data_IF_475683601221
#
_entry.id   IF_475683601221
#
_cell.length_a   1.000
_cell.length_b   1.000
_cell.length_c   1.000
_cell.angle_alpha   90.00
_cell.angle_beta   90.00
_cell.angle_gamma   90.00
#
_symmetry.space_group_name_H-M   'P 1'
#
loop_
_entity.id
_entity.type
_entity.pdbx_description
1 polymer ?
#
# COMPACT_ATOMS: atom_id res chain seq x y z
N UNK A 1 15.97 22.21 -22.01
CA UNK A 1 15.12 22.18 -20.43
C UNK A 1 15.38 23.21 -19.65
N UNK A 2 14.39 23.86 -19.09
CA UNK A 2 14.20 25.60 -18.13
C UNK A 2 13.76 24.34 -16.82
N UNK A 3 14.66 24.25 -16.03
CA UNK A 3 13.97 23.23 -14.66
C UNK A 3 14.29 24.22 -13.73
N UNK A 4 13.00 24.95 -12.57
CA UNK A 4 13.08 25.30 -11.60
C UNK A 4 13.04 24.76 -10.38
N UNK A 5 12.87 23.09 -10.39
CA UNK A 5 12.56 22.67 -9.25
C UNK A 5 11.80 21.49 -9.20
N UNK A 6 11.53 20.68 -8.32
CA UNK A 6 10.78 19.44 -8.00
C UNK A 6 10.14 19.04 -6.47
N UNK A 7 8.84 18.42 -6.36
CA UNK A 7 8.33 18.35 -5.45
C UNK A 7 8.34 16.71 -5.19
N UNK A 8 8.30 15.97 -4.00
CA UNK A 8 8.44 14.85 -3.98
C UNK A 8 7.22 14.47 -2.64
N UNK A 9 6.26 13.82 -2.62
CA UNK A 9 5.53 13.62 -1.60
C UNK A 9 5.23 12.08 -0.82
N UNK A 10 6.33 12.25 0.59
CA UNK A 10 6.09 11.09 1.44
C UNK A 10 7.20 10.20 0.03
N UNK A 11 8.65 10.41 -0.47
CA UNK A 11 9.42 9.92 -1.10
C UNK A 11 10.43 8.49 -0.22
N UNK A 12 10.33 7.47 -1.28
CA UNK A 12 11.69 7.06 0.08
C UNK A 12 12.99 7.72 -0.69
N UNK A 13 13.38 7.83 0.20
CA UNK A 13 15.04 8.58 0.28
C UNK A 13 15.87 8.12 0.46
N UNK A 14 16.34 7.36 1.71
CA UNK A 14 17.15 6.50 2.17
C UNK A 14 16.05 5.38 2.73
N UNK A 15 16.75 4.02 2.07
CA UNK A 15 15.63 2.67 2.46
C UNK A 15 16.14 2.79 4.64
N UNK A 16 17.68 2.98 4.75
CA UNK A 16 18.24 2.28 5.82
C UNK A 16 17.57 3.72 6.69
N UNK A 17 17.60 5.00 6.99
CA UNK A 17 17.17 5.82 7.46
C UNK A 17 15.84 6.06 7.45
N UNK A 18 14.84 5.75 6.15
CA UNK A 18 13.64 5.88 6.10
C UNK A 18 13.40 4.73 6.76
N UNK A 19 13.85 3.56 6.86
CA UNK A 19 12.92 2.56 7.79
C UNK A 19 13.74 2.80 9.86
N UNK A 20 14.99 3.14 9.45
CA UNK A 20 15.09 3.19 11.10
C UNK A 20 14.79 4.15 11.94
N UNK A 21 14.34 5.65 11.06
CA UNK A 21 13.10 6.27 11.41
C UNK A 21 11.67 5.95 12.21
N UNK A 22 11.23 4.79 11.66
CA UNK A 22 10.04 4.26 11.97
C UNK A 22 9.78 4.07 13.54
N UNK A 23 11.10 3.92 13.88
CA UNK A 23 11.05 3.19 15.41
C UNK A 23 10.71 4.06 16.34
N UNK A 24 11.17 5.84 16.01
CA UNK A 24 10.99 7.27 16.62
C UNK A 24 9.60 7.44 16.32
N UNK A 25 8.99 7.64 15.08
CA UNK A 25 7.71 7.51 14.77
C UNK A 25 7.09 6.94 15.71
N UNK A 26 7.20 5.39 15.68
CA UNK A 26 5.98 4.95 16.60
C UNK A 26 5.96 5.25 18.20
N UNK A 27 6.74 5.93 18.64
CA UNK A 27 7.29 6.11 20.40
C UNK A 27 6.36 7.69 20.07
N UNK A 28 6.69 8.71 19.11
CA UNK A 28 6.07 9.67 18.85
C UNK A 28 4.61 9.75 18.72
N UNK A 29 4.25 8.54 18.35
CA UNK A 29 2.38 7.88 17.68
C UNK A 29 1.99 7.03 19.23
N UNK A 30 2.71 6.85 20.02
CA UNK A 30 2.16 6.48 21.48
C UNK A 30 1.88 4.95 20.91
N UNK A 31 2.57 4.47 19.51
CA UNK A 31 2.60 3.39 19.17
C UNK A 31 3.24 2.23 20.13
N UNK A 32 4.04 2.39 20.39
CA UNK A 32 4.69 1.23 21.48
C UNK A 32 5.05 2.85 23.13
N UNK A 33 5.66 1.84 24.09
CA UNK A 33 5.82 2.25 24.98
C UNK A 33 6.70 3.23 25.19
N UNK A 34 7.14 4.03 26.20
CA UNK A 34 8.71 4.70 26.81
C UNK A 34 9.81 3.59 27.19
N UNK A 35 9.29 2.20 27.91
CA UNK A 35 9.96 1.44 28.23
C UNK A 35 10.50 0.69 26.87
N UNK A 36 10.04 0.33 26.09
CA UNK A 36 10.33 -0.32 24.92
C UNK A 36 10.90 0.22 23.91
N UNK A 37 10.95 1.81 23.70
CA UNK A 37 11.33 2.86 22.71
C UNK A 37 12.93 2.80 23.90
N UNK A 38 13.16 3.00 24.98
CA UNK A 38 14.27 3.60 25.44
C UNK A 38 15.45 1.84 25.95
N UNK A 39 14.52 0.71 25.73
CA UNK A 39 15.42 -0.45 25.75
C UNK A 39 15.85 -0.81 24.31
N UNK A 40 15.10 -0.63 23.04
CA UNK A 40 15.49 -0.98 21.60
C UNK A 40 16.44 -0.07 21.29
N UNK A 41 15.88 0.88 21.70
CA UNK A 41 17.20 2.25 21.59
C UNK A 41 18.43 2.07 21.86
N UNK A 42 18.46 1.77 23.21
CA UNK A 42 20.03 1.06 23.83
C UNK A 42 20.55 0.25 23.01
N UNK A 43 19.55 -1.12 23.03
CA UNK A 43 20.13 -2.69 23.24
C UNK A 43 20.75 -2.30 21.40
N UNK A 44 19.30 -1.53 20.70
CA UNK A 44 20.09 -1.44 19.06
C UNK A 44 20.68 -0.52 18.59
N UNK A 45 21.43 0.50 19.35
CA UNK A 45 21.95 1.45 19.45
C UNK A 45 21.49 2.72 18.27
N UNK A 46 20.75 2.54 18.08
CA UNK A 46 19.83 3.43 17.01
C UNK A 46 19.60 2.39 15.44
N UNK A 47 20.19 1.26 15.51
CA UNK A 47 20.36 0.90 14.40
C UNK A 47 19.68 -0.28 14.40
N UNK A 48 18.23 -0.21 13.62
CA UNK A 48 17.09 -1.39 13.45
C UNK A 48 17.11 -2.14 12.18
N UNK A 49 17.09 -1.69 11.28
CA UNK A 49 17.70 -2.94 10.11
C UNK A 49 18.91 -3.58 9.73
N UNK A 50 20.43 -3.14 9.43
CA UNK A 50 21.30 -3.94 9.65
C UNK A 50 21.83 -4.42 11.16
N UNK A 51 20.81 -5.04 11.54
CA UNK A 51 21.05 -5.52 13.41
C UNK A 51 21.98 -6.32 13.16
N UNK A 52 22.73 -6.44 14.12
CA UNK A 52 24.26 -7.55 14.89
C UNK A 52 22.77 -8.87 15.17
N UNK A 53 23.44 -9.83 14.51
CA UNK A 53 22.27 -11.22 14.65
C UNK A 53 22.59 -11.89 16.23
N UNK A 54 24.20 -11.41 16.67
CA UNK A 54 24.45 -11.44 17.90
C UNK A 54 23.98 -11.34 19.07
N UNK A 55 23.32 -9.94 18.77
CA UNK A 55 22.69 -9.31 19.90
C UNK A 55 21.16 -9.64 20.36
N UNK A 56 21.01 -10.67 21.12
CA UNK A 56 20.27 -11.42 21.48
C UNK A 56 18.84 -10.18 22.43
N UNK A 57 19.78 -9.07 22.93
CA UNK A 57 18.98 -8.04 23.56
C UNK A 57 18.04 -6.88 22.74
N UNK A 58 18.69 -6.75 21.48
CA UNK A 58 18.17 -5.72 20.44
C UNK A 58 17.50 -7.14 19.83
N UNK A 59 17.44 -8.30 19.12
CA UNK A 59 16.64 -9.36 18.80
C UNK A 59 15.15 -9.20 19.55
N UNK A 60 15.51 -9.65 20.65
CA UNK A 60 14.02 -9.57 21.93
C UNK A 60 13.33 -7.87 21.72
N UNK A 61 13.63 -7.17 21.60
CA UNK A 61 13.35 -6.04 21.89
C UNK A 61 12.44 -5.53 20.48
N UNK A 62 13.67 -5.88 19.42
CA UNK A 62 12.77 -5.77 17.97
C UNK A 62 11.23 -6.63 17.95
N UNK A 63 11.60 -7.77 18.39
CA UNK A 63 10.16 -9.07 18.27
C UNK A 63 9.53 -8.05 18.80
N UNK A 64 9.26 -7.33 19.96
CA UNK A 64 8.13 -6.75 21.13
C UNK A 64 7.79 -5.62 20.57
N UNK A 65 8.98 -4.82 19.67
CA UNK A 65 8.26 -3.31 18.41
C UNK A 65 7.29 -4.37 17.76
N UNK A 66 7.49 -5.39 16.91
CA UNK A 66 6.68 -5.97 16.04
C UNK A 66 5.62 -6.74 16.38
N UNK A 67 5.58 -6.91 17.50
CA UNK A 67 4.02 -7.51 17.68
C UNK A 67 3.45 -6.01 18.23
N UNK A 68 3.63 -4.83 18.90
CA UNK A 68 3.08 -3.79 18.56
C UNK A 68 2.49 -3.18 17.29
N UNK A 69 3.47 -3.38 16.39
CA UNK A 69 3.16 -2.72 14.68
C UNK A 69 2.02 -3.74 14.05
N UNK A 70 2.40 -4.96 14.09
CA UNK A 70 1.62 -5.97 13.35
C UNK A 70 0.33 -5.95 12.75
N UNK A 71 -0.61 -4.70 13.36
CA UNK A 71 -1.66 -4.67 13.03
C UNK A 71 -2.27 -3.70 12.47
N UNK A 72 -1.25 -2.38 12.39
CA UNK A 72 -1.10 -1.51 12.05
C UNK A 72 -1.12 -1.10 9.82
N UNK A 73 -1.60 -0.48 9.68
CA UNK A 73 -1.45 -0.32 7.90
C UNK A 73 -0.75 0.67 8.28
N UNK A 74 0.84 0.35 7.53
CA UNK A 74 1.95 1.19 7.48
C UNK A 74 1.77 2.53 6.53
N UNK A 75 0.99 2.52 5.42
CA UNK A 75 0.78 3.38 4.54
C UNK A 75 -0.33 4.72 5.13
N UNK A 76 -1.14 4.11 6.08
CA UNK A 76 -1.71 5.18 7.13
C UNK A 76 -2.66 4.49 8.77
N UNK A 77 -1.04 4.82 9.63
CA UNK A 77 -1.89 4.00 10.70
C UNK A 77 -3.34 3.96 11.39
N UNK A 78 -4.03 4.92 10.81
CA UNK A 78 -5.80 5.53 11.45
C UNK A 78 -6.46 4.42 10.58
N UNK A 79 -5.82 4.03 9.17
CA UNK A 79 -6.87 2.49 8.54
C UNK A 79 -6.69 1.65 8.57
N UNK A 80 -8.09 0.63 8.89
CA UNK A 80 -7.83 -0.80 9.30
C UNK A 80 -7.05 -1.51 8.67
N UNK A 81 -6.53 -2.85 8.86
CA UNK A 81 -6.16 -3.63 7.97
C UNK A 81 -7.27 -4.27 7.23
N UNK A 82 -6.83 -3.93 5.75
CA UNK A 82 -8.30 -4.87 4.79
C UNK A 82 -7.72 -5.77 4.25
N UNK A 83 -8.21 -7.16 4.42
CA UNK A 83 -7.97 -7.88 3.24
C UNK A 83 -8.00 -7.48 2.14
N UNK A 84 -6.38 -7.40 1.25
CA UNK A 84 -6.94 -6.77 -0.01
C UNK A 84 -7.07 -8.00 -0.66
N UNK A 85 -8.31 -7.47 -1.49
CA UNK A 85 -8.08 -8.22 -3.09
C UNK A 85 -7.39 -8.60 -3.54
N UNK A 86 -6.11 -8.34 -3.36
CA UNK A 86 -5.24 -8.01 -4.56
C UNK A 86 -4.10 -9.59 -4.33
N UNK A 87 -5.39 -10.51 -4.10
CA UNK A 87 -4.85 -11.87 -3.88
C UNK A 87 -5.54 -12.67 -5.10
N UNK A 88 -6.41 -11.91 -5.77
CA UNK A 88 -7.46 -12.65 -6.69
C UNK A 88 -7.17 -11.82 -7.77
N UNK A 89 -7.01 -12.59 -8.64
CA UNK A 89 -6.81 -12.35 -9.93
C UNK A 89 -7.92 -11.40 -10.59
N UNK A 90 -7.74 -10.36 -11.25
CA UNK A 90 -8.30 -9.10 -12.21
C UNK A 90 -9.97 -9.87 -12.20
N UNK A 91 -9.48 -10.90 -13.19
CA UNK A 91 -10.69 -11.57 -13.85
C UNK A 91 -11.65 -12.68 -12.55
N UNK A 92 -11.18 -12.71 -11.03
CA UNK A 92 -12.20 -13.32 -10.14
C UNK A 92 -13.17 -12.00 -9.52
N UNK A 93 -12.54 -10.84 -10.13
CA UNK A 93 -13.56 -9.42 -9.23
C UNK A 93 -14.32 -9.29 -10.27
N UNK A 94 -14.25 -9.60 -11.66
CA UNK A 94 -15.18 -10.40 -12.56
C UNK A 94 -16.09 -10.75 -13.14
N UNK A 95 -15.77 -11.91 -11.98
CA UNK A 95 -17.01 -13.09 -11.48
C UNK A 95 -18.01 -12.34 -10.37
N UNK A 96 -18.58 -11.23 -10.81
CA UNK A 96 -19.78 -10.38 -10.05
C UNK A 96 -20.73 -10.17 -11.67
N UNK A 97 -21.61 -11.25 -11.55
CA UNK A 97 -22.44 -11.65 -12.99
C UNK A 97 -22.84 -10.33 -13.31
N UNK A 98 -22.34 -9.75 -14.44
CA UNK A 98 -22.20 -8.86 -15.50
C UNK A 98 -23.81 -9.28 -16.75
N UNK A 99 -23.97 -10.86 -16.68
CA UNK A 99 -24.85 -11.31 -17.41
C UNK A 99 -26.50 -10.78 -17.12
N UNK A 100 -26.44 -9.73 -16.50
CA UNK A 100 -27.94 -9.35 -15.93
C UNK A 100 -27.25 -7.70 -16.01
N UNK A 101 -27.40 -7.23 -17.45
CA UNK A 101 -27.74 -5.78 -17.30
C UNK A 101 -27.79 -5.35 -19.04
N UNK A 102 -28.72 -4.53 -19.79
CA UNK A 102 -28.71 -3.90 -20.74
C UNK A 102 -28.03 -2.77 -20.33
N UNK A 103 -27.82 -2.42 -21.60
CA UNK A 103 -27.23 -0.55 -21.86
C UNK A 103 -28.27 -0.02 -21.23
N UNK A 104 -27.68 1.19 -20.38
CA UNK A 104 -28.46 2.17 -19.75
C UNK A 104 -27.11 2.73 -18.58
N UNK A 105 -27.29 4.12 -19.51
CA UNK A 105 -25.66 5.14 -18.87
C UNK A 105 -26.27 6.07 -17.59
N UNK A 106 -27.71 5.38 -17.41
CA UNK A 106 -27.57 5.68 -15.48
C UNK A 106 -27.76 4.76 -14.50
N UNK A 107 -27.04 3.88 -14.88
CA UNK A 107 -26.14 2.49 -13.84
C UNK A 107 -25.09 2.89 -13.52
N UNK A 108 -24.11 3.50 -13.80
CA UNK A 108 -22.70 4.54 -13.31
C UNK A 108 -23.03 5.06 -12.36
N UNK A 109 -24.04 6.14 -12.18
CA UNK A 109 -24.72 6.44 -10.99
C UNK A 109 -25.37 5.22 -9.82
N UNK A 110 -26.04 4.14 -10.42
CA UNK A 110 -26.27 3.75 -9.89
C UNK A 110 -25.16 2.27 -9.14
N UNK A 111 -24.29 2.38 -9.65
CA UNK A 111 -23.21 1.38 -9.28
C UNK A 111 -22.43 2.14 -8.31
N UNK A 112 -22.65 3.28 -8.21
CA UNK A 112 -21.61 4.49 -6.90
C UNK A 112 -22.49 4.32 -5.74
N UNK A 113 -23.70 4.25 -6.31
CA UNK A 113 -25.02 4.42 -4.97
C UNK A 113 -25.41 3.01 -4.49
N UNK A 114 -24.87 2.08 -4.91
CA UNK A 114 -24.90 0.49 -4.14
C UNK A 114 -23.62 0.07 -3.59
N UNK A 115 -22.69 0.51 -2.98
CA UNK A 115 -21.60 -0.25 -2.19
C UNK A 115 -22.26 -1.64 -1.80
N UNK A 116 -21.74 -2.95 -2.11
CA UNK A 116 -22.07 -3.73 -1.29
C UNK A 116 -21.51 -3.66 -0.05
N UNK A 117 -22.17 -3.97 0.78
CA UNK A 117 -22.40 -3.12 2.58
C UNK A 117 -21.07 -4.13 2.89
N UNK A 118 -20.15 -3.70 2.69
CA UNK A 118 -18.92 -3.75 3.26
C UNK A 118 -18.31 -3.45 4.64
N UNK A 119 -18.38 -4.21 5.54
CA UNK A 119 -18.22 -3.46 6.86
C UNK A 119 -16.41 -2.72 7.01
N UNK A 120 -16.02 -2.63 6.15
CA UNK A 120 -14.86 -1.92 5.85
C UNK A 120 -14.48 -1.07 4.77
N UNK A 121 -14.41 0.01 5.19
CA UNK A 121 -14.66 0.88 4.19
C UNK A 121 -12.70 1.58 3.55
N UNK A 122 -12.59 0.07 2.81
CA UNK A 122 -10.95 0.32 2.62
C UNK A 122 -10.36 1.47 1.48
N UNK A 123 -9.69 1.76 1.41
CA UNK A 123 -8.48 2.72 0.73
C UNK A 123 -9.09 2.12 -0.72
N UNK A 124 -8.35 1.12 -1.13
CA UNK A 124 -8.12 -0.39 -2.46
C UNK A 124 -9.82 -0.26 -2.90
N UNK A 125 -10.46 -0.22 -2.11
CA UNK A 125 -11.54 -0.69 -2.92
C UNK A 125 -12.12 0.44 -3.67
N UNK A 126 -11.62 1.62 -3.63
CA UNK A 126 -11.44 2.81 -4.06
C UNK A 126 -10.58 2.94 -5.53
N UNK A 127 -9.69 2.26 -5.51
CA UNK A 127 -9.11 1.77 -6.72
C UNK A 127 -9.83 1.03 -8.07
N UNK A 128 -11.09 0.87 -7.86
CA UNK A 128 -11.59 0.10 -9.28
C UNK A 128 -12.20 1.33 -9.97
N UNK A 129 -12.59 2.53 -9.19
CA UNK A 129 -12.79 3.68 -9.96
C UNK A 129 -11.79 4.13 -10.82
N UNK A 130 -11.09 4.12 -10.70
CA UNK A 130 -9.68 4.67 -11.39
C UNK A 130 -8.77 3.29 -12.47
N UNK A 131 -9.22 1.93 -12.42
CA UNK A 131 -9.07 1.15 -13.28
C UNK A 131 -10.43 1.23 -14.49
N UNK A 132 -12.05 1.32 -13.94
CA UNK A 132 -12.95 1.04 -15.01
C UNK A 132 -12.61 2.79 -15.30
N UNK A 133 -12.08 3.56 -15.46
CA UNK A 133 -11.96 4.96 -15.98
C UNK A 133 -11.09 5.24 -16.94
N UNK A 134 -9.82 4.39 -16.69
CA UNK A 134 -8.54 4.37 -17.45
C UNK A 134 -9.06 3.26 -19.00
N UNK A 135 -9.88 2.09 -18.73
CA UNK A 135 -10.13 0.96 -19.32
C UNK A 135 -11.28 1.13 -20.28
N UNK A 136 -11.80 2.62 -19.85
CA UNK A 136 -12.84 3.13 -20.92
C UNK A 136 -12.63 3.16 -22.29
N UNK A 137 -13.35 2.90 -23.35
CA UNK A 137 -12.78 3.04 -24.90
C UNK A 137 -13.27 4.13 -25.43
N UNK A 138 -13.73 5.25 -24.36
CA UNK A 138 -13.75 6.38 -24.92
C UNK A 138 -12.82 7.27 -24.66
N UNK A 139 -12.31 6.61 -23.22
CA UNK A 139 -11.15 7.63 -22.60
C UNK A 139 -9.64 7.48 -23.24
N UNK A 140 -9.50 6.07 -23.37
CA UNK A 140 -8.52 5.66 -24.16
C UNK A 140 -8.06 5.78 -25.84
N UNK A 141 -9.90 6.05 -26.19
CA UNK A 141 -9.29 7.27 -27.97
C UNK A 141 -9.19 8.57 -27.56
N UNK A 142 -9.92 9.05 -26.56
CA UNK A 142 -9.60 10.31 -26.18
C UNK A 142 -7.93 10.51 -26.02
N UNK A 143 -7.48 9.94 -25.12
CA UNK A 143 -6.08 9.66 -24.51
C UNK A 143 -5.38 8.82 -26.11
N UNK A 144 -5.55 8.68 -27.23
CA UNK A 144 -4.82 8.17 -28.45
C UNK A 144 -4.05 7.05 -28.00
N UNK A 145 -4.72 6.55 -27.20
CA UNK A 145 -3.81 5.09 -26.66
C UNK A 145 -3.51 4.26 -28.12
N UNK A 146 -2.82 4.18 -28.55
CA UNK A 146 -2.85 3.10 -29.82
C UNK A 146 -3.59 1.80 -29.79
N UNK A 147 -4.13 1.37 -30.67
CA UNK A 147 -4.87 -0.08 -30.71
C UNK A 147 -4.00 -0.88 -31.12
N UNK A 148 -2.71 -0.64 -31.16
CA UNK A 148 -1.93 -2.31 -30.97
C UNK A 148 -1.23 -2.41 -29.70
N UNK A 149 -1.28 -1.45 -28.63
CA UNK A 149 -1.16 -1.76 -27.12
C UNK A 149 -2.38 -2.04 -26.52
N UNK A 150 -2.46 -3.62 -26.60
CA UNK A 150 -3.29 -5.16 -26.29
C UNK A 150 -3.19 -5.19 -25.16
N UNK A 151 -4.03 -4.43 -24.37
CA UNK A 151 -3.89 -4.89 -22.82
C UNK A 151 -4.94 -4.22 -21.77
N UNK A 152 -5.23 -4.31 -20.96
CA UNK A 152 -5.71 -3.16 -20.07
C UNK A 152 -4.79 -2.60 -18.91
N UNK A 153 -5.30 -1.89 -19.17
CA UNK A 153 -4.27 -0.39 -17.91
C UNK A 153 -4.47 -1.18 -16.62
N UNK A 154 -2.83 -1.76 -16.10
CA UNK A 154 -3.09 -2.12 -14.74
C UNK A 154 -1.93 -0.93 -14.24
N UNK A 155 -2.62 -0.68 -12.93
CA UNK A 155 -1.82 0.57 -12.26
C UNK A 155 -0.30 0.26 -11.87
N UNK A 156 -0.27 -0.85 -11.35
CA UNK A 156 1.44 -1.48 -11.17
C UNK A 156 1.82 -3.02 -12.13
N UNK A 157 2.59 -2.81 -13.20
CA UNK A 157 2.60 -3.94 -14.09
C UNK A 157 2.99 -4.89 -12.83
N UNK A 158 2.21 -6.27 -12.81
CA UNK A 158 2.76 -7.51 -11.89
C UNK A 158 4.42 -8.00 -12.23
N UNK A 159 4.64 -7.73 -13.29
CA UNK A 159 5.73 -8.24 -14.24
C UNK A 159 7.18 -7.47 -13.51
N UNK A 160 6.79 -6.55 -13.41
CA UNK A 160 7.32 -5.75 -12.64
C UNK A 160 7.88 -5.36 -11.04
N UNK A 161 7.92 -6.46 -10.70
CA UNK A 161 8.17 -7.14 -9.28
C UNK A 161 9.42 -6.61 -8.95
N UNK A 162 10.14 -6.44 -9.71
CA UNK A 162 11.97 -5.84 -9.42
C UNK A 162 11.88 -4.56 -8.97
N UNK A 163 10.65 -3.28 -9.36
CA UNK A 163 10.44 -2.43 -9.07
C UNK A 163 9.60 -1.93 -7.74
N UNK A 164 8.81 -3.28 -7.45
CA UNK A 164 8.61 -2.45 -5.90
C UNK A 164 9.31 -3.75 -4.98
N UNK A 165 9.61 -3.27 -4.70
CA UNK A 165 10.46 -3.61 -3.51
C UNK A 165 9.96 -4.39 -2.56
N UNK A 166 9.69 -5.59 -2.32
CA UNK A 166 8.58 -6.03 -1.38
C UNK A 166 9.59 -5.41 0.01
N UNK A 167 8.86 -4.29 0.79
CA UNK A 167 9.40 -3.76 1.51
C UNK A 167 9.90 -4.49 2.45
N UNK A 168 10.84 -4.78 3.58
CA UNK A 168 11.04 -4.91 4.54
C UNK A 168 10.78 -3.90 4.90
N UNK A 169 9.50 -3.85 5.34
CA UNK A 169 9.07 -2.59 6.71
C UNK A 169 9.50 -3.40 7.67
N UNK A 170 9.98 -2.50 8.83
CA UNK A 170 10.41 -3.33 10.09
C UNK A 170 8.68 -3.62 10.50
N UNK A 171 9.23 -5.39 10.72
CA UNK A 171 8.55 -5.90 11.33
C UNK A 171 7.43 -7.61 10.32
N UNK A 172 8.26 -7.00 8.90
CA UNK A 172 7.54 -8.06 7.44
C UNK A 172 9.17 -9.03 7.60
N UNK A 173 8.28 -10.25 7.78
CA UNK A 173 9.74 -11.33 7.50
C UNK A 173 8.97 -12.06 6.68
#
# INVERSE_FOLDING_TARGET
MNLKGYILGNPLTSEHDDANSRVEFSHRRALISDRLYQSIKTNCKGEYVKRDPSNVLCANDYEDLCKCLENLKAVNILENICTSLSSSNPTELMQWDLSSQTEDSLNFLRLVSRPPYRPQNCREDNYVYGYNWANDQTVQNAKSIKTNCKGEYVKRDPSNVLCANDYEDLCKL
#
